data_IF_331629665260
#
_entry.id   IF_331629665260
#
_cell.length_a   1.000
_cell.length_b   1.000
_cell.length_c   1.000
_cell.angle_alpha   90.00
_cell.angle_beta   90.00
_cell.angle_gamma   90.00
#
_symmetry.space_group_name_H-M   'P 1'
#
loop_
_entity.id
_entity.type
_entity.pdbx_description
1 polymer ?
#
# COMPACT_ATOMS: atom_id res chain seq x y z
N UNK A 1 3.03 -9.14 25.29
CA UNK A 1 3.85 -9.58 24.78
C UNK A 1 3.96 -8.36 23.78
N UNK A 2 2.99 -8.63 22.53
CA UNK A 2 3.20 -7.52 21.23
C UNK A 2 2.79 -6.23 21.80
N UNK A 3 1.58 -5.90 22.58
CA UNK A 3 0.70 -4.76 23.29
C UNK A 3 1.70 -3.84 24.06
N UNK A 4 2.75 -4.51 24.86
CA UNK A 4 3.80 -4.25 25.54
C UNK A 4 5.26 -3.33 24.30
N UNK A 5 5.56 -3.83 23.73
CA UNK A 5 6.47 -3.38 22.54
C UNK A 5 5.69 -2.10 22.30
N UNK A 6 4.48 -2.30 21.55
CA UNK A 6 3.71 -1.48 20.92
C UNK A 6 3.96 0.11 21.61
N UNK A 7 3.28 -0.24 23.04
CA UNK A 7 3.48 1.38 23.68
C UNK A 7 4.75 1.57 23.83
N UNK A 8 5.79 0.75 24.28
CA UNK A 8 7.16 0.86 24.47
C UNK A 8 7.99 1.82 23.06
N UNK A 9 7.55 1.32 21.80
CA UNK A 9 7.50 2.10 20.52
C UNK A 9 7.19 3.34 20.70
N UNK A 10 6.28 3.29 20.65
CA UNK A 10 5.10 5.14 20.42
C UNK A 10 5.55 5.69 21.56
N UNK A 11 6.02 5.07 22.92
CA UNK A 11 6.64 6.34 24.00
C UNK A 11 8.13 6.25 23.30
N UNK A 12 9.00 5.43 22.80
CA UNK A 12 10.41 6.21 22.67
C UNK A 12 9.99 6.89 21.16
N UNK A 13 9.37 6.63 19.97
CA UNK A 13 8.86 7.85 19.02
C UNK A 13 8.10 8.88 19.17
N UNK A 14 7.35 9.45 20.13
CA UNK A 14 7.19 10.50 20.73
C UNK A 14 8.29 10.88 21.88
N UNK A 15 8.78 10.30 22.50
CA UNK A 15 10.32 11.01 22.88
C UNK A 15 11.50 11.48 21.86
N UNK A 16 11.37 10.77 20.92
CA UNK A 16 12.22 11.30 19.34
C UNK A 16 11.37 12.73 19.13
N UNK A 17 10.09 13.24 19.31
CA UNK A 17 9.69 14.09 18.72
C UNK A 17 8.54 13.94 17.72
N UNK A 18 8.31 12.66 17.58
CA UNK A 18 7.01 12.29 16.57
C UNK A 18 5.83 12.74 16.88
N UNK A 19 5.02 13.93 16.40
CA UNK A 19 3.69 14.32 16.84
C UNK A 19 2.70 12.35 16.87
N UNK A 20 1.78 12.46 17.85
CA UNK A 20 1.02 11.36 18.40
C UNK A 20 -0.03 11.37 17.26
N UNK A 21 -0.39 12.60 16.64
CA UNK A 21 -1.00 12.59 15.84
C UNK A 21 -0.72 12.38 14.47
N UNK A 22 0.97 12.38 13.90
CA UNK A 22 1.00 11.29 12.65
C UNK A 22 1.07 10.24 12.90
N UNK A 23 1.29 9.75 14.23
CA UNK A 23 1.38 8.29 14.86
C UNK A 23 0.04 7.37 13.96
N UNK A 24 -1.44 8.36 15.14
CA UNK A 24 -2.36 8.11 14.43
C UNK A 24 -2.63 7.86 13.96
N UNK A 25 -2.35 8.85 12.23
CA UNK A 25 -2.36 8.99 11.06
C UNK A 25 -2.37 7.82 10.31
N UNK A 26 -0.85 7.65 10.31
CA UNK A 26 -0.13 6.42 9.32
C UNK A 26 -0.29 5.05 10.02
N UNK A 27 -0.73 5.09 10.85
CA UNK A 27 -1.53 3.60 11.58
C UNK A 27 -3.16 3.55 11.40
N UNK A 28 -4.27 4.97 10.33
CA UNK A 28 -4.63 4.36 9.39
C UNK A 28 -5.22 4.72 8.26
N UNK A 29 -4.02 5.23 7.58
CA UNK A 29 -3.46 5.33 6.21
C UNK A 29 -2.66 3.87 5.51
N UNK A 30 -3.78 2.60 5.21
CA UNK A 30 -3.31 1.70 4.73
C UNK A 30 -3.17 2.26 3.26
N UNK A 31 -1.65 2.00 2.65
CA UNK A 31 -2.03 2.01 1.27
C UNK A 31 -3.03 0.98 0.35
N UNK A 32 -4.41 1.61 -0.01
CA UNK A 32 -5.35 1.74 -0.88
C UNK A 32 -5.11 0.73 -2.38
N UNK A 33 -5.78 -0.32 -2.75
CA UNK A 33 -5.18 -0.87 -3.76
C UNK A 33 -6.20 0.13 -4.69
N UNK A 34 -4.71 1.18 -5.36
CA UNK A 34 -5.25 1.90 -6.35
C UNK A 34 -5.61 1.68 -7.88
N UNK A 35 -6.27 1.72 -8.38
CA UNK A 35 -7.25 1.24 -9.39
C UNK A 35 -6.33 1.41 -11.04
N UNK A 36 -5.43 2.72 -10.49
CA UNK A 36 -4.87 3.41 -11.29
C UNK A 36 -3.79 2.50 -12.09
N UNK A 37 -3.45 1.20 -11.61
CA UNK A 37 -2.35 0.09 -12.37
C UNK A 37 -3.43 -0.68 -13.07
N UNK A 38 -4.31 -0.49 -13.49
CA UNK A 38 -5.33 -1.41 -14.39
C UNK A 38 -5.34 -0.46 -15.79
N UNK A 39 -5.15 0.93 -15.72
CA UNK A 39 -5.51 1.77 -16.78
C UNK A 39 -4.34 2.84 -17.47
N UNK A 40 -2.65 2.55 -16.52
CA UNK A 40 -1.62 3.11 -16.92
C UNK A 40 -0.38 2.23 -17.47
N UNK A 41 0.25 3.46 -18.45
CA UNK A 41 1.21 2.18 -19.09
C UNK A 41 2.66 3.01 -18.90
N UNK A 42 3.49 2.12 -18.96
CA UNK A 42 4.90 2.63 -18.95
C UNK A 42 5.00 3.60 -20.33
N UNK A 43 5.53 4.49 -20.04
CA UNK A 43 6.12 5.56 -20.99
C UNK A 43 7.75 4.36 -21.38
N UNK A 44 7.96 3.68 -23.07
CA UNK A 44 8.81 3.12 -23.16
C UNK A 44 10.45 4.22 -23.41
N UNK A 45 10.00 4.85 -23.90
CA UNK A 45 11.13 5.97 -23.59
C UNK A 45 11.84 7.08 -22.69
N UNK A 46 11.16 6.51 -21.73
CA UNK A 46 12.17 6.75 -20.14
C UNK A 46 12.56 5.55 -19.57
N UNK A 47 13.77 5.49 -19.73
CA UNK A 47 14.93 4.82 -18.98
C UNK A 47 14.59 4.97 -17.23
N UNK A 48 14.70 3.14 -16.92
CA UNK A 48 14.65 3.26 -15.64
C UNK A 48 15.74 4.57 -14.52
N UNK A 49 14.89 5.72 -13.70
CA UNK A 49 16.05 6.73 -13.27
C UNK A 49 16.01 7.07 -11.32
N UNK A 50 17.10 6.87 -11.26
CA UNK A 50 18.07 6.72 -10.12
C UNK A 50 16.79 8.21 -9.21
N UNK A 51 16.19 8.47 -8.51
CA UNK A 51 16.06 9.30 -7.79
C UNK A 51 15.54 9.52 -6.03
N UNK A 52 15.36 11.25 -5.82
CA UNK A 52 14.99 11.50 -4.58
C UNK A 52 13.45 11.96 -4.30
N UNK A 53 12.78 10.64 -3.97
CA UNK A 53 10.94 10.72 -4.19
C UNK A 53 10.07 11.36 -2.59
N UNK A 54 9.60 12.37 -2.89
CA UNK A 54 8.77 12.65 -2.14
C UNK A 54 8.46 11.91 -1.13
N UNK A 55 7.86 11.21 0.12
CA UNK A 55 7.93 10.27 0.56
C UNK A 55 5.69 10.26 0.95
N UNK A 56 5.68 12.00 1.29
CA UNK A 56 3.88 12.08 1.21
C UNK A 56 3.35 11.98 -0.47
N UNK A 57 3.96 11.57 -1.41
CA UNK A 57 3.65 11.28 -3.08
C UNK A 57 3.56 10.11 -3.26
N UNK A 58 4.07 9.31 -2.14
CA UNK A 58 3.94 7.86 -1.92
C UNK A 58 2.92 7.23 -1.71
N UNK A 59 1.89 6.95 -3.00
CA UNK A 59 0.54 6.95 -2.65
C UNK A 59 0.04 5.14 -2.58
N UNK A 60 0.33 4.21 -2.77
CA UNK A 60 0.15 2.83 -2.86
C UNK A 60 1.58 1.61 -2.27
N UNK A 61 1.30 0.59 -2.65
CA UNK A 61 2.13 -0.23 -2.83
C UNK A 61 1.71 -1.46 -3.33
N UNK A 62 2.15 -1.92 -4.31
CA UNK A 62 1.73 -3.02 -5.08
C UNK A 62 2.74 -3.89 -4.38
N UNK A 63 2.29 -5.42 -4.06
CA UNK A 63 3.01 -6.27 -3.06
C UNK A 63 2.06 -7.77 -2.83
N UNK A 64 2.57 -8.77 -3.37
CA UNK A 64 1.96 -9.87 -3.12
C UNK A 64 1.94 -9.94 -1.35
N UNK A 65 2.60 -9.33 -0.47
CA UNK A 65 2.57 -9.24 1.16
C UNK A 65 1.05 -9.03 1.47
N UNK A 66 0.25 -9.98 1.22
CA UNK A 66 -0.71 -9.77 1.87
C UNK A 66 -0.76 -8.94 3.24
N UNK A 67 -1.54 -8.02 3.95
CA UNK A 67 -1.60 -6.86 5.11
C UNK A 67 -2.44 -7.45 5.89
N UNK A 68 -2.43 -7.38 7.50
CA UNK A 68 -3.52 -7.74 8.40
C UNK A 68 -3.73 -6.59 9.53
N UNK A 69 -3.90 -5.44 8.74
CA UNK A 69 -3.68 -4.12 9.52
C UNK A 69 -4.32 -4.19 10.99
N UNK A 70 -3.89 -4.46 12.29
CA UNK A 70 -3.98 -3.82 13.77
C UNK A 70 -3.29 -2.88 14.51
N UNK A 71 -2.31 -2.48 13.82
CA UNK A 71 -1.22 -1.67 14.46
C UNK A 71 -0.41 -2.09 16.06
N UNK A 72 0.52 -1.37 16.23
CA UNK A 72 1.72 -0.46 15.42
C UNK A 72 2.28 -2.14 14.81
N UNK A 73 2.86 -2.22 13.45
CA UNK A 73 2.40 -3.43 12.54
C UNK A 73 1.20 -3.63 12.63
N UNK A 74 0.73 -4.52 13.54
CA UNK A 74 1.54 -5.62 14.51
C UNK A 74 3.30 -5.74 14.70
N UNK A 75 4.15 -4.94 14.40
CA UNK A 75 5.27 -4.00 15.02
C UNK A 75 5.56 -2.86 13.72
N UNK A 76 5.50 -2.55 12.18
CA UNK A 76 5.32 -1.48 11.23
C UNK A 76 3.78 -1.24 11.00
N UNK A 77 4.18 -2.29 9.51
CA UNK A 77 2.73 -2.15 8.73
C UNK A 77 2.30 -4.04 8.62
N UNK A 78 2.55 -5.23 8.05
CA UNK A 78 2.21 -6.34 9.62
C UNK A 78 2.23 -7.48 9.06
N UNK A 79 1.96 -8.44 8.55
CA UNK A 79 1.80 -9.79 8.29
C UNK A 79 2.88 -10.89 8.96
N UNK A 80 2.37 -11.16 9.97
CA UNK A 80 3.36 -11.89 10.93
C UNK A 80 3.50 -13.78 10.43
N UNK A 81 3.50 -14.03 9.30
CA UNK A 81 4.43 -15.30 8.75
C UNK A 81 5.89 -14.73 8.28
N UNK A 82 6.22 -14.15 9.62
CA UNK A 82 7.80 -13.73 9.92
C UNK A 82 7.77 -12.58 10.06
N UNK A 83 8.00 -11.84 11.48
CA UNK A 83 8.19 -10.67 11.89
C UNK A 83 9.60 -10.15 11.89
N UNK A 84 10.76 -9.54 11.57
CA UNK A 84 11.87 -9.62 12.26
C UNK A 84 11.60 -8.66 13.31
N UNK A 85 11.37 -8.68 14.54
CA UNK A 85 11.51 -7.64 15.91
C UNK A 85 12.88 -7.14 16.27
N UNK A 86 13.92 -8.07 15.95
CA UNK A 86 15.18 -7.40 15.76
C UNK A 86 15.50 -6.28 15.33
N UNK A 87 15.47 -6.06 13.46
CA UNK A 87 15.16 -5.44 13.17
C UNK A 87 14.79 -4.00 13.67
N UNK A 88 13.58 -4.10 14.31
CA UNK A 88 12.55 -3.21 14.75
C UNK A 88 13.08 -2.63 15.94
N UNK A 89 13.66 -3.31 16.82
CA UNK A 89 14.66 -2.81 17.64
C UNK A 89 15.78 -2.32 17.32
N UNK A 90 16.31 -2.10 16.46
CA UNK A 90 17.75 -2.07 16.10
C UNK A 90 17.44 -0.09 15.56
N UNK A 91 16.10 -0.04 14.70
CA UNK A 91 15.78 1.36 14.26
C UNK A 91 15.29 2.26 15.47
N UNK A 92 14.72 1.12 16.24
CA UNK A 92 14.30 2.18 17.55
C UNK A 92 15.35 2.70 18.30
N UNK A 93 16.50 1.49 18.19
CA UNK A 93 17.90 2.04 19.17
C UNK A 93 18.62 3.08 18.16
N UNK A 94 18.44 2.99 16.82
CA UNK A 94 19.30 4.11 15.59
C UNK A 94 18.31 5.47 16.06
N UNK A 95 16.95 5.38 16.29
CA UNK A 95 16.12 6.49 16.80
C UNK A 95 17.12 7.26 17.82
N UNK A 96 17.13 6.38 19.09
CA UNK A 96 17.44 6.83 19.79
C UNK A 96 18.95 7.64 20.07
N UNK A 97 19.88 7.06 19.79
CA UNK A 97 21.37 6.94 19.35
C UNK A 97 21.46 8.22 18.48
N UNK A 98 20.58 8.51 17.59
CA UNK A 98 21.47 9.52 16.42
C UNK A 98 20.33 10.58 16.57
N UNK A 99 18.96 10.61 16.96
CA UNK A 99 17.96 11.63 16.81
C UNK A 99 16.65 11.08 15.49
N UNK A 100 15.91 11.98 15.71
CA UNK A 100 14.98 11.55 14.95
C UNK A 100 14.96 12.36 13.42
N UNK A 101 16.09 13.51 13.30
CA UNK A 101 16.50 14.25 12.17
C UNK A 101 17.34 13.45 11.21
N UNK A 102 18.66 12.63 11.82
CA UNK A 102 19.38 11.48 11.57
C UNK A 102 18.76 10.57 11.27
N UNK A 103 17.80 10.05 11.34
CA UNK A 103 17.03 8.65 11.20
C UNK A 103 15.80 9.20 9.92
N UNK A 104 15.71 10.59 9.85
CA UNK A 104 14.57 11.21 8.74
C UNK A 104 16.06 11.22 7.38
N UNK A 105 16.87 11.66 7.72
CA UNK A 105 17.94 11.61 6.40
C UNK A 105 18.16 10.11 5.80
N UNK A 106 18.65 9.55 6.39
CA UNK A 106 18.95 8.51 6.10
C UNK A 106 18.40 7.93 4.94
N UNK A 107 16.92 7.85 4.60
CA UNK A 107 15.94 7.33 4.00
C UNK A 107 16.31 8.10 2.60
N UNK A 108 16.94 9.24 2.59
CA UNK A 108 17.07 10.10 1.26
C UNK A 108 18.55 10.39 1.07
N UNK A 109 19.56 9.32 1.56
CA UNK A 109 20.72 8.81 1.46
C UNK A 109 21.16 7.91 0.02
N UNK A 110 21.58 8.75 -1.18
CA UNK A 110 21.38 8.08 -2.03
C UNK A 110 22.79 6.51 -1.82
N UNK A 111 23.96 7.01 -1.32
CA UNK A 111 25.16 6.28 -1.11
C UNK A 111 24.76 5.28 -0.17
N UNK A 112 23.76 5.41 0.94
CA UNK A 112 23.04 4.08 1.61
C UNK A 112 21.92 3.32 0.90
N UNK A 113 21.46 4.23 0.39
CA UNK A 113 20.36 3.14 -0.68
C UNK A 113 21.11 2.46 -1.92
N UNK A 114 21.95 3.08 -2.50
CA UNK A 114 22.84 2.03 -3.82
C UNK A 114 23.78 0.97 -3.24
N UNK A 115 23.86 1.04 -1.63
CA UNK A 115 24.23 -0.10 -1.18
C UNK A 115 23.73 -1.25 -0.57
N UNK A 116 21.85 -0.98 0.03
CA UNK A 116 21.34 -1.33 0.32
C UNK A 116 20.74 -2.27 -0.87
N UNK A 117 20.75 -1.65 -2.30
CA UNK A 117 19.30 -1.95 -3.35
C UNK A 117 18.32 -0.94 -3.33
N UNK A 118 18.14 -0.14 -4.71
CA UNK A 118 17.50 0.97 -4.71
C UNK A 118 15.98 0.30 -4.82
N UNK A 119 15.12 0.60 -4.14
CA UNK A 119 13.37 0.95 -3.83
C UNK A 119 12.98 0.79 -5.03
N UNK A 120 12.20 -0.17 -5.86
CA UNK A 120 11.39 0.17 -7.20
C UNK A 120 10.28 1.03 -7.27
N UNK A 121 9.86 2.49 -8.11
CA UNK A 121 8.94 2.77 -8.06
C UNK A 121 8.38 2.74 -9.29
N UNK A 122 6.85 3.17 -9.31
CA UNK A 122 5.77 3.92 -10.66
C UNK A 122 5.41 4.76 -10.88
N UNK A 123 6.13 6.13 -11.37
CA UNK A 123 5.57 7.44 -11.36
C UNK A 123 4.49 7.65 -12.19
N UNK A 124 3.21 7.97 -11.55
CA UNK A 124 1.91 7.99 -12.21
C UNK A 124 1.31 9.78 -12.83
N UNK A 125 1.75 10.32 -13.65
CA UNK A 125 2.14 11.76 -13.83
C UNK A 125 1.12 12.55 -13.88
N UNK A 126 0.13 11.87 -13.78
CA UNK A 126 -1.57 12.36 -14.07
C UNK A 126 -2.25 12.81 -12.49
N UNK A 127 -1.63 11.50 -11.65
CA UNK A 127 -1.89 11.86 -10.19
C UNK A 127 -1.09 12.37 -9.55
N UNK A 128 0.09 12.37 -10.06
CA UNK A 128 1.68 13.75 -8.79
C UNK A 128 2.07 12.37 -7.84
N UNK A 129 2.07 11.09 -8.16
CA UNK A 129 1.91 9.90 -7.54
C UNK A 129 2.64 8.71 -7.71
N UNK A 130 3.33 8.15 -6.34
CA UNK A 130 4.03 7.27 -6.60
C UNK A 130 3.65 6.15 -6.00
N UNK A 131 3.92 4.59 -6.64
CA UNK A 131 3.87 3.22 -6.01
C UNK A 131 5.06 2.61 -6.13
N UNK A 132 5.27 1.81 -4.66
CA UNK A 132 6.00 1.43 -4.84
C UNK A 132 5.85 -0.06 -5.12
N UNK A 133 7.04 -0.41 -5.97
CA UNK A 133 6.89 -2.31 -6.94
C UNK A 133 7.34 -3.31 -6.23
N UNK A 134 6.80 -4.20 -5.52
CA UNK A 134 7.42 -5.86 -5.31
C UNK A 134 8.09 -5.82 -3.76
N UNK A 135 9.35 -5.99 -3.57
CA UNK A 135 9.45 -5.99 -2.18
C UNK A 135 10.05 -4.94 -1.89
N UNK A 136 11.20 -5.05 -0.22
CA UNK A 136 11.09 -4.07 0.77
C UNK A 136 10.08 -2.84 1.47
N UNK A 137 8.73 -2.98 0.97
CA UNK A 137 8.08 -2.31 1.92
C UNK A 137 8.21 -2.14 3.35
N UNK A 138 8.70 -2.31 3.68
CA UNK A 138 9.05 -2.21 4.93
C UNK A 138 9.77 -0.77 5.48
N UNK A 139 11.15 -0.70 4.63
CA UNK A 139 11.72 0.56 4.56
C UNK A 139 10.55 1.77 4.02
N UNK A 140 10.12 1.49 2.59
CA UNK A 140 8.90 3.16 2.44
C UNK A 140 7.72 3.15 4.11
N UNK A 141 7.31 1.94 4.58
CA UNK A 141 6.47 1.75 5.51
C UNK A 141 7.42 2.72 7.31
N UNK A 142 8.59 2.22 7.39
CA UNK A 142 9.52 3.21 8.05
C UNK A 142 9.63 4.85 7.65
N UNK A 143 10.29 4.66 6.73
CA UNK A 143 10.15 6.49 6.12
C UNK A 143 9.06 7.07 7.02
N UNK A 144 7.40 6.59 6.03
CA UNK A 144 6.53 7.08 6.12
C UNK A 144 6.45 7.62 8.15
N UNK A 145 6.36 6.40 8.62
CA UNK A 145 6.24 6.15 10.04
C UNK A 145 7.20 7.23 10.98
N UNK A 146 8.76 7.19 10.37
CA UNK A 146 9.48 8.43 10.75
C UNK A 146 9.06 9.77 10.87
N UNK A 147 8.06 9.87 9.57
CA UNK A 147 7.82 11.05 8.68
C UNK A 147 9.13 12.09 8.38
N UNK A 148 10.27 10.86 7.42
CA UNK A 148 10.81 11.45 6.58
C UNK A 148 10.52 12.07 5.33
N UNK A 149 11.05 13.42 4.88
CA UNK A 149 10.45 14.31 4.15
C UNK A 149 10.74 13.50 2.56
N UNK A 150 11.94 12.55 2.91
CA UNK A 150 12.58 12.29 1.40
C UNK A 150 13.06 10.61 1.30
N UNK A 151 12.92 9.98 0.40
CA UNK A 151 13.40 8.28 0.66
C UNK A 151 14.01 8.13 -1.19
N UNK A 152 15.35 7.52 -1.16
CA UNK A 152 15.93 7.39 -2.00
C UNK A 152 15.03 5.63 -3.17
N UNK A 153 15.21 5.80 -4.79
CA UNK A 153 14.26 5.48 -5.32
C UNK A 153 14.40 5.12 -6.85
N UNK A 154 14.53 3.85 -7.63
CA UNK A 154 14.47 4.03 -8.81
C UNK A 154 12.97 4.40 -9.52
N UNK A 155 12.85 4.90 -10.15
CA UNK A 155 11.38 5.55 -10.83
C UNK A 155 11.30 5.04 -12.48
N UNK A 156 10.34 4.30 -12.63
CA UNK A 156 10.04 4.25 -14.29
C UNK A 156 8.75 5.29 -14.24
N UNK A 157 8.36 5.91 -15.20
CA UNK A 157 7.36 6.81 -15.41
C UNK A 157 6.16 6.04 -16.65
N UNK A 158 4.83 6.52 -15.67
CA UNK A 158 3.70 5.75 -16.22
C UNK A 158 2.68 6.85 -16.76
N UNK A 159 1.99 6.89 -17.49
CA UNK A 159 1.56 7.96 -18.19
C UNK A 159 -0.25 7.23 -18.44
N UNK A 160 -1.26 8.07 -18.34
CA UNK A 160 -2.74 7.61 -18.74
C UNK A 160 -2.88 6.89 -19.85
N UNK A 161 -3.52 6.01 -19.91
CA UNK A 161 -4.12 4.82 -20.89
C UNK A 161 -5.57 5.20 -21.47
N UNK A 162 -6.18 6.46 -21.80
CA UNK A 162 -7.27 7.01 -22.03
C UNK A 162 -8.28 5.58 -22.74
N UNK A 163 -7.81 4.58 -23.62
CA UNK A 163 -8.61 3.76 -23.36
C UNK A 163 -8.74 2.48 -22.97
N UNK A 164 -7.96 2.10 -22.39
CA UNK A 164 -8.09 1.17 -20.80
C UNK A 164 -8.93 1.98 -19.57
N UNK A 165 -8.54 3.05 -19.50
CA UNK A 165 -9.61 3.73 -18.70
C UNK A 165 -10.94 3.55 -18.74
N UNK A 166 -11.34 3.96 -20.35
CA UNK A 166 -12.92 3.92 -20.36
C UNK A 166 -13.20 2.25 -20.07
N UNK A 167 -12.51 1.11 -20.74
CA UNK A 167 -12.47 0.13 -20.42
C UNK A 167 -12.70 -0.49 -18.85
N UNK A 168 -11.74 -0.32 -17.90
CA UNK A 168 -11.90 -0.60 -16.47
C UNK A 168 -13.26 0.66 -15.97
N UNK A 169 -13.60 1.94 -16.22
CA UNK A 169 -14.77 2.23 -15.74
C UNK A 169 -16.31 1.33 -16.27
N UNK A 170 -16.09 1.15 -17.45
CA UNK A 170 -17.34 0.18 -17.83
C UNK A 170 -17.60 -1.24 -16.74
N UNK A 171 -16.14 -2.00 -16.89
CA UNK A 171 -15.91 -2.98 -16.47
C UNK A 171 -16.47 -2.96 -14.65
N UNK A 172 -15.85 -1.58 -13.84
CA UNK A 172 -16.47 -1.04 -12.73
C UNK A 172 -18.10 -0.92 -12.82
N UNK A 173 -18.46 -0.24 -13.66
CA UNK A 173 -20.09 -0.23 -13.59
C UNK A 173 -20.91 -1.42 -13.65
N UNK A 174 -20.06 -2.60 -14.33
CA UNK A 174 -20.87 -3.61 -14.87
C UNK A 174 -20.89 -4.64 -13.61
N UNK A 175 -19.49 -4.67 -12.98
CA UNK A 175 -19.31 -5.18 -11.79
C UNK A 175 -20.56 -4.86 -10.38
N UNK A 176 -20.66 -3.61 -10.44
CA UNK A 176 -21.61 -3.19 -9.23
C UNK A 176 -22.96 -3.10 -9.45
N UNK A 177 -23.32 -3.58 -10.96
CA UNK A 177 -24.73 -3.73 -11.51
C UNK A 177 -25.19 -5.07 -11.24
N UNK A 178 -24.12 -5.62 -11.16
CA UNK A 178 -24.15 -7.69 -10.70
C UNK A 178 -24.65 -7.85 -9.45
N UNK A 179 -23.20 -7.08 -8.48
CA UNK A 179 -23.27 -7.05 -6.89
C UNK A 179 -24.46 -6.49 -6.52
N UNK A 180 -25.39 -5.60 -7.28
CA UNK A 180 -26.78 -4.94 -6.96
C UNK A 180 -27.90 -5.71 -6.83
N UNK A 181 -27.40 -6.48 -8.19
CA UNK A 181 -28.52 -7.58 -8.68
C UNK A 181 -28.38 -8.84 -7.67
N UNK A 182 -27.46 -9.47 -7.28
CA UNK A 182 -27.41 -10.60 -6.24
C UNK A 182 -27.54 -10.16 -4.80
N UNK A 183 -27.17 -8.92 -4.54
CA UNK A 183 -27.85 -8.52 -2.63
C UNK A 183 -29.16 -8.42 -3.13
N UNK A 184 -30.14 -8.22 -4.48
CA UNK A 184 -31.49 -8.36 -4.31
C UNK A 184 -31.83 -9.73 -4.23
N UNK A 185 -31.23 -10.86 -4.56
CA UNK A 185 -31.86 -11.86 -4.20
C UNK A 185 -32.26 -12.88 -5.87
N UNK A 186 -33.02 -11.71 -6.49
CA UNK A 186 -33.16 -11.62 -7.72
C UNK A 186 -32.74 -12.99 -8.95
N UNK A 187 -31.41 -13.31 -8.75
CA UNK A 187 -31.16 -14.03 -9.27
C UNK A 187 -31.21 -15.68 -8.80
N UNK A 188 -30.94 -15.85 -7.62
CA UNK A 188 -31.31 -17.54 -7.04
C UNK A 188 -32.99 -17.17 -7.33
N UNK A 189 -33.78 -16.81 -7.38
CA UNK A 189 -35.24 -16.82 -6.79
C UNK A 189 -36.11 -16.99 -8.28
N UNK A 190 -35.56 -16.09 -9.34
CA UNK A 190 -36.14 -16.32 -10.47
C UNK A 190 -35.77 -17.45 -11.29
N UNK A 191 -34.50 -18.02 -10.96
CA UNK A 191 -34.03 -19.48 -11.28
C UNK A 191 -34.80 -20.49 -10.71
N UNK A 192 -35.12 -20.45 -9.24
CA UNK A 192 -35.83 -21.92 -8.76
C UNK A 192 -37.57 -21.95 -8.93
N UNK A 193 -37.99 -20.76 -9.28
CA UNK A 193 -39.35 -20.28 -9.79
C UNK A 193 -39.30 -20.88 -11.00
N UNK A 194 -38.63 -20.76 -12.03
CA UNK A 194 -38.67 -20.94 -13.47
C UNK A 194 -38.56 -22.80 -13.45
N UNK A 195 -37.61 -23.28 -12.02
CA UNK A 195 -37.22 -25.28 -12.15
C UNK A 195 -38.86 -25.54 -11.85
N UNK A 196 -39.26 -24.83 -10.59
CA UNK A 196 -40.70 -25.50 -10.48
C UNK A 196 -42.24 -25.32 -11.65
N UNK A 197 -42.02 -24.29 -11.91
CA UNK A 197 -43.19 -24.28 -13.03
C UNK A 197 -42.75 -25.14 -14.23
N UNK A 198 -41.65 -26.01 -14.67
CA UNK A 198 -41.86 -26.94 -15.65
C UNK A 198 -41.96 -28.48 -15.06
N UNK A 199 -42.18 -28.53 -13.91
CA UNK A 199 -42.28 -29.73 -13.14
C UNK A 199 -44.11 -30.27 -13.16
N UNK A 200 -44.95 -29.76 -13.66
CA UNK A 200 -46.29 -30.07 -13.36
C UNK A 200 -47.27 -30.07 -14.63
N UNK A 201 -46.41 -30.04 -15.93
CA UNK A 201 -46.85 -29.94 -17.45
C UNK A 201 -46.87 -31.21 -18.02
N UNK A 202 -46.78 -32.89 -17.38
CA UNK A 202 -46.49 -34.16 -17.78
C UNK A 202 -47.61 -34.65 -17.32
N UNK A 203 -48.35 -35.28 -17.71
CA UNK A 203 -49.77 -36.22 -17.87
C UNK A 203 -48.82 -37.50 -17.91
N UNK A 204 -49.91 -38.41 -16.54
CA UNK A 204 -49.94 -39.82 -16.51
C UNK A 204 -50.34 -40.26 -17.81
#
# INVERSE_FOLDING_TARGET
MKTDFENSAIERMLQAGLPLAHIQQQKRIFFQDLAVENYYKPIEATEESDQVIPVPKILAVNSDLELAGTSVYDFFMGKTAGSDLAKSEEQLKALEERGLTSQQAAYGDRALAEALMPLNFHYYQEEDGYILQGAEVHQVVAAKMFAAPLIFGRVAVYQLDEEQQKLYEEFASLNEILRLTDLKGVTLDYFQANKKGKQNDLPE
#
